data_IF_228251018393
#
_entry.id   IF_228251018393
#
_cell.length_a   1.000
_cell.length_b   1.000
_cell.length_c   1.000
_cell.angle_alpha   90.00
_cell.angle_beta   90.00
_cell.angle_gamma   90.00
#
_symmetry.space_group_name_H-M   'P 1'
#
loop_
_entity.id
_entity.type
_entity.pdbx_description
1 polymer ?
#
# COMPACT_ATOMS: atom_id res chain seq x y z
N UNK A 1 4.64 -9.10 7.31
CA UNK A 1 3.69 -9.78 6.24
C UNK A 1 4.05 -10.30 4.86
N UNK A 2 5.78 -10.41 5.44
CA UNK A 2 5.95 -11.67 4.92
C UNK A 2 5.12 -13.13 4.93
N UNK A 3 4.60 -12.98 6.11
CA UNK A 3 3.88 -14.30 6.14
C UNK A 3 2.48 -14.12 5.54
N UNK A 4 2.02 -13.24 4.58
CA UNK A 4 0.79 -13.77 3.94
C UNK A 4 1.05 -14.18 2.69
N UNK A 5 1.99 -14.77 2.28
CA UNK A 5 2.46 -15.94 1.13
C UNK A 5 1.67 -15.37 0.16
N UNK A 6 1.64 -14.51 -0.68
CA UNK A 6 0.25 -13.10 -1.60
C UNK A 6 1.32 -14.06 -3.00
N UNK A 7 2.09 -14.69 -3.19
CA UNK A 7 2.98 -16.09 -3.90
C UNK A 7 1.76 -17.17 -4.29
N UNK A 8 1.14 -17.24 -3.34
CA UNK A 8 0.14 -18.51 -3.09
C UNK A 8 -1.14 -18.28 -3.98
N UNK A 9 -1.44 -16.95 -3.79
CA UNK A 9 -2.62 -16.12 -4.44
C UNK A 9 -1.71 -15.91 -6.07
N UNK A 10 -1.21 -15.85 -6.51
CA UNK A 10 -1.00 -15.19 -7.50
C UNK A 10 -0.63 -13.37 -7.58
N UNK A 11 -0.32 -13.12 -6.26
CA UNK A 11 -0.11 -11.68 -6.80
C UNK A 11 2.03 -11.27 -6.46
N UNK A 12 1.79 -10.59 -6.79
CA UNK A 12 3.19 -10.23 -7.35
C UNK A 12 3.42 -9.35 -6.37
N UNK A 13 4.36 -9.33 -5.55
CA UNK A 13 5.23 -8.47 -4.52
C UNK A 13 5.97 -7.54 -5.12
N UNK A 14 6.66 -6.09 -4.79
CA UNK A 14 7.57 -5.60 -4.93
C UNK A 14 7.79 -4.35 -3.74
N UNK A 15 8.96 -4.06 -3.66
CA UNK A 15 10.04 -3.50 -2.79
C UNK A 15 10.36 -1.70 -2.89
N UNK A 16 9.64 -0.96 -2.69
CA UNK A 16 10.13 0.45 -3.19
C UNK A 16 11.67 0.44 -2.45
N UNK A 17 12.31 0.77 -3.38
CA UNK A 17 13.85 0.82 -3.25
C UNK A 17 14.43 1.57 -1.87
N UNK A 18 14.86 1.74 -1.09
CA UNK A 18 15.64 2.57 -0.01
C UNK A 18 16.23 3.16 0.13
N UNK A 19 17.66 2.72 -0.43
CA UNK A 19 18.73 4.27 -1.29
C UNK A 19 18.56 4.84 -2.46
N UNK A 20 18.96 6.00 -2.53
CA UNK A 20 18.81 6.94 -3.83
C UNK A 20 19.23 6.47 -5.08
N UNK A 21 20.15 5.59 -4.44
CA UNK A 21 21.00 5.22 -6.03
C UNK A 21 20.51 3.50 -6.62
N UNK A 22 19.83 3.00 -5.34
CA UNK A 22 18.77 1.81 -6.12
C UNK A 22 18.05 2.36 -7.18
N UNK A 23 18.12 1.46 -8.29
CA UNK A 23 17.28 1.47 -9.32
C UNK A 23 15.52 1.85 -9.20
N UNK A 24 15.21 2.33 -9.90
CA UNK A 24 13.37 3.02 -9.61
C UNK A 24 12.72 1.61 -9.58
N UNK A 25 11.89 1.87 -8.69
CA UNK A 25 11.06 0.60 -9.29
C UNK A 25 9.73 1.31 -10.01
N UNK A 26 9.48 0.86 -11.31
CA UNK A 26 8.47 0.96 -12.22
C UNK A 26 7.45 -0.47 -12.56
N UNK A 27 6.16 0.12 -12.16
CA UNK A 27 5.14 -1.12 -11.94
C UNK A 27 3.82 -0.32 -12.81
N UNK A 28 3.45 -1.51 -14.03
CA UNK A 28 2.77 -1.40 -15.18
C UNK A 28 1.35 -2.04 -15.18
N UNK A 29 1.25 -2.21 -13.91
CA UNK A 29 0.18 -2.90 -13.68
C UNK A 29 -0.96 -2.69 -12.20
N UNK A 30 -2.11 -3.32 -12.17
CA UNK A 30 -2.96 -2.60 -10.94
C UNK A 30 -2.09 -3.01 -9.78
N UNK A 31 -2.36 -1.98 -8.63
CA UNK A 31 -1.27 -2.54 -7.51
C UNK A 31 -2.54 -1.78 -5.93
N UNK A 32 -2.08 -2.60 -4.80
CA UNK A 32 -2.40 -2.03 -3.46
C UNK A 32 -0.80 -1.90 -2.83
N UNK A 33 -0.84 0.06 -2.65
CA UNK A 33 0.42 -0.01 -1.79
C UNK A 33 0.17 -0.37 -0.82
N UNK A 34 1.82 -0.73 0.56
CA UNK A 34 1.54 -1.11 1.74
C UNK A 34 2.41 -0.43 2.13
N UNK A 35 2.35 0.41 3.33
CA UNK A 35 3.10 1.33 3.26
C UNK A 35 2.80 1.80 4.99
N UNK A 36 4.08 1.95 5.55
CA UNK A 36 4.30 1.92 7.17
C UNK A 36 4.01 3.40 7.52
N UNK A 37 3.76 4.02 8.68
CA UNK A 37 3.49 5.55 9.13
C UNK A 37 4.55 5.84 10.01
N UNK A 38 4.88 7.11 9.69
CA UNK A 38 6.22 7.40 10.28
C UNK A 38 6.17 8.76 10.93
N UNK A 39 6.84 9.77 11.09
CA UNK A 39 6.93 10.95 11.37
C UNK A 39 6.79 11.48 12.71
N UNK A 40 6.70 10.51 13.64
CA UNK A 40 6.74 10.53 15.54
C UNK A 40 5.36 11.47 16.05
N UNK A 41 4.22 10.79 15.38
CA UNK A 41 3.22 11.75 15.60
C UNK A 41 2.58 13.14 14.61
N UNK A 42 3.69 13.72 14.16
CA UNK A 42 3.54 14.78 12.75
C UNK A 42 2.66 14.13 11.59
N UNK A 43 1.59 14.62 11.15
CA UNK A 43 0.98 13.69 10.28
C UNK A 43 1.73 14.35 9.27
N UNK A 44 1.94 15.82 8.68
CA UNK A 44 2.97 15.96 7.72
C UNK A 44 4.05 15.30 7.32
N UNK A 45 4.25 14.27 8.21
CA UNK A 45 5.85 13.22 8.11
C UNK A 45 5.62 12.13 8.04
N UNK A 46 4.09 11.49 7.52
CA UNK A 46 3.82 10.47 8.32
C UNK A 46 4.08 9.47 6.88
N UNK A 47 3.71 10.00 5.77
CA UNK A 47 4.04 9.06 4.52
C UNK A 47 6.18 9.50 4.44
N UNK A 48 6.96 8.33 3.78
CA UNK A 48 8.19 7.81 3.92
C UNK A 48 8.55 8.58 2.22
N UNK A 49 9.49 9.42 2.96
CA UNK A 49 10.25 10.40 0.76
C UNK A 49 10.07 8.81 0.15
N UNK A 50 10.98 7.49 0.42
CA UNK A 50 10.57 7.22 -0.71
C UNK A 50 9.42 6.52 -1.61
N UNK A 51 8.24 6.52 -0.55
CA UNK A 51 6.90 6.40 -1.32
C UNK A 51 6.25 7.56 -1.98
N UNK A 52 6.86 8.66 -1.35
CA UNK A 52 6.52 10.21 -1.74
C UNK A 52 7.23 10.00 -3.25
N UNK A 53 8.32 9.52 -3.20
CA UNK A 53 9.35 9.75 -4.68
C UNK A 53 8.46 8.59 -5.68
N UNK A 54 8.28 7.69 -5.06
CA UNK A 54 7.45 6.46 -6.32
C UNK A 54 6.00 7.15 -6.59
N UNK A 55 5.64 7.87 -5.66
CA UNK A 55 4.01 7.93 -6.11
C UNK A 55 4.25 9.20 -7.01
N UNK A 56 4.89 10.09 -6.45
CA UNK A 56 5.30 11.18 -7.69
C UNK A 56 5.71 11.22 -9.59
N UNK A 57 5.93 9.93 -9.59
CA UNK A 57 6.08 9.49 -11.21
C UNK A 57 4.27 8.98 -11.21
N UNK A 58 3.91 10.13 -12.17
CA UNK A 58 2.78 9.81 -12.90
C UNK A 58 2.60 8.17 -13.05
N UNK A 59 2.94 8.18 -14.35
CA UNK A 59 3.05 6.63 -14.39
C UNK A 59 3.22 5.49 -13.44
N UNK A 60 3.90 5.21 -12.32
CA UNK A 60 3.72 4.74 -11.51
C UNK A 60 2.37 4.80 -10.61
N UNK A 61 1.95 6.10 -10.23
CA UNK A 61 0.70 6.41 -9.64
C UNK A 61 -0.58 6.14 -10.18
N UNK A 62 -0.73 5.90 -11.85
CA UNK A 62 -1.67 5.35 -12.54
C UNK A 62 -2.39 3.96 -12.25
N UNK A 63 -1.54 3.49 -11.39
CA UNK A 63 -1.76 1.82 -11.22
C UNK A 63 -2.23 1.76 -10.32
N UNK A 64 -2.01 2.58 -8.90
CA UNK A 64 -2.81 2.52 -7.65
C UNK A 64 -4.23 1.93 -7.58
N UNK A 65 -4.76 1.04 -6.81
CA UNK A 65 -5.89 0.90 -6.76
C UNK A 65 -6.51 1.12 -5.29
N UNK A 66 -5.72 0.99 -4.41
CA UNK A 66 -5.99 1.24 -3.04
C UNK A 66 -4.59 1.02 -2.29
N UNK A 67 -4.85 1.59 -1.01
CA UNK A 67 -3.36 1.76 0.25
C UNK A 67 -4.36 1.03 1.51
N UNK A 68 -3.34 0.11 2.07
CA UNK A 68 -3.26 -0.32 3.64
C UNK A 68 -1.86 0.46 3.99
N UNK A 69 -2.07 0.92 5.51
CA UNK A 69 -0.91 1.53 6.15
C UNK A 69 -1.01 0.40 7.63
N UNK A 70 0.31 0.35 8.14
CA UNK A 70 0.84 0.25 9.31
C UNK A 70 1.40 1.42 10.18
N UNK A 71 0.86 1.40 11.44
CA UNK A 71 0.96 2.49 12.50
C UNK A 71 1.28 1.62 13.96
N UNK A 72 0.92 2.85 15.01
CA UNK A 72 1.33 1.98 16.24
C UNK A 72 -0.26 3.42 16.94
N UNK A 73 -1.37 2.79 17.36
CA UNK A 73 -2.18 3.32 18.02
C UNK A 73 -1.67 4.51 18.85
N UNK A 74 -0.64 4.13 19.47
CA UNK A 74 0.01 4.83 20.54
C UNK A 74 0.13 6.42 20.30
N UNK A 75 0.25 6.88 18.57
CA UNK A 75 -0.05 8.04 18.38
C UNK A 75 -1.22 8.43 17.95
N UNK A 76 -2.24 8.14 18.15
CA UNK A 76 -3.80 8.46 18.15
C UNK A 76 -4.29 8.66 17.03
N UNK A 77 -4.49 10.08 16.37
CA UNK A 77 -4.98 10.82 15.29
C UNK A 77 -3.71 10.88 14.17
N UNK A 78 -2.51 10.60 14.16
CA UNK A 78 -1.79 10.31 13.08
C UNK A 78 -1.37 8.47 13.21
N UNK A 79 -2.19 7.79 13.73
CA UNK A 79 -2.19 6.18 13.84
C UNK A 79 -2.66 6.05 12.21
N UNK A 80 -1.86 5.34 11.50
CA UNK A 80 -2.39 5.21 9.93
C UNK A 80 -2.61 6.38 9.17
N UNK A 81 -2.26 7.39 9.83
CA UNK A 81 -2.35 8.91 8.72
C UNK A 81 -0.82 8.65 7.61
N UNK A 82 -0.40 7.94 7.02
CA UNK A 82 0.28 7.59 5.42
C UNK A 82 -0.81 7.25 4.60
N UNK A 83 -1.78 6.46 5.14
CA UNK A 83 -2.25 5.95 4.19
C UNK A 83 -3.86 6.53 4.15
N UNK A 84 -4.33 7.57 5.28
CA UNK A 84 -5.02 8.22 4.88
C UNK A 84 -4.57 9.73 3.29
N UNK A 85 -2.92 9.80 4.06
CA UNK A 85 -2.57 10.92 2.89
C UNK A 85 -2.34 10.45 1.33
N UNK A 86 -1.94 8.97 1.37
CA UNK A 86 -2.15 8.42 0.14
C UNK A 86 -3.21 8.20 -0.26
N UNK A 87 -4.51 7.92 0.18
CA UNK A 87 -5.80 7.63 -0.02
C UNK A 87 -6.35 8.83 -0.95
N UNK A 88 -6.20 10.29 -0.11
CA UNK A 88 -6.79 11.63 -0.25
C UNK A 88 -6.03 12.20 -1.55
N UNK A 89 -4.70 12.06 -1.85
CA UNK A 89 -3.57 12.07 -2.63
C UNK A 89 -4.07 11.37 -4.09
N UNK A 90 -4.00 10.08 -4.06
CA UNK A 90 -4.23 9.44 -5.07
C UNK A 90 -5.65 9.33 -5.57
N UNK A 91 -6.75 9.23 -5.09
CA UNK A 91 -8.27 9.12 -5.19
C UNK A 91 -8.81 7.24 -4.94
N UNK A 92 -8.03 6.84 -4.15
CA UNK A 92 -7.95 5.35 -3.59
C UNK A 92 -8.30 4.99 -2.39
N UNK A 93 -8.92 3.70 -2.20
CA UNK A 93 -9.66 3.50 -0.97
C UNK A 93 -8.30 3.39 0.29
N UNK A 94 -8.44 3.25 1.13
CA UNK A 94 -7.53 2.66 2.42
C UNK A 94 -8.61 1.56 2.86
N UNK A 95 -8.03 0.44 2.51
CA UNK A 95 -8.55 -0.82 2.42
C UNK A 95 -8.40 -1.17 3.63
N UNK A 96 -6.98 -1.26 4.68
CA UNK A 96 -7.07 -1.62 6.00
C UNK A 96 -5.93 -0.88 6.23
N UNK A 97 -5.80 -0.82 8.07
CA UNK A 97 -4.91 -0.51 9.41
C UNK A 97 -4.52 -0.91 9.76
N UNK A 98 -3.21 -1.21 10.37
CA UNK A 98 -2.74 -2.42 11.53
C UNK A 98 -1.48 -1.89 12.20
N UNK A 99 -1.46 -2.44 13.25
CA UNK A 99 -0.28 -2.10 14.21
C UNK A 99 0.66 -3.01 13.78
N UNK A 100 1.82 -1.92 13.78
CA UNK A 100 3.40 -2.42 13.94
C UNK A 100 3.63 -3.97 12.41
N UNK A 101 4.20 -4.72 13.29
CA UNK A 101 4.28 -6.24 12.11
C UNK A 101 2.81 -6.47 11.74
N UNK A 102 2.17 -6.48 12.65
CA UNK A 102 0.35 -7.30 12.31
C UNK A 102 0.53 -8.15 12.94
N UNK A 103 -0.68 -8.24 13.79
CA UNK A 103 -1.14 -9.57 14.51
C UNK A 103 -1.73 -10.79 13.47
N UNK A 104 -1.60 -12.34 13.67
CA UNK A 104 -2.03 -12.97 12.96
C UNK A 104 -3.65 -12.72 12.15
N UNK A 105 -4.21 -12.13 12.57
CA UNK A 105 -5.80 -11.65 12.02
C UNK A 105 -5.43 -10.50 11.27
N UNK A 106 -4.40 -9.71 10.97
CA UNK A 106 -4.23 -8.76 10.44
C UNK A 106 -3.39 -9.18 8.93
N UNK A 107 -2.55 -10.13 9.21
CA UNK A 107 -2.38 -11.21 8.28
C UNK A 107 -3.25 -12.03 7.28
N UNK A 108 -4.44 -12.62 8.02
CA UNK A 108 -5.50 -13.19 7.22
C UNK A 108 -6.20 -12.09 6.85
N UNK A 109 -6.80 -11.15 7.23
CA UNK A 109 -7.26 -9.99 6.72
C UNK A 109 -7.02 -9.77 5.62
N UNK A 110 -6.10 -9.49 5.63
CA UNK A 110 -4.76 -8.65 4.54
C UNK A 110 -4.66 -9.46 3.46
N UNK A 111 -4.35 -10.82 3.86
CA UNK A 111 -4.56 -11.88 2.73
C UNK A 111 -5.77 -12.03 1.83
N UNK A 112 -7.11 -12.69 3.14
CA UNK A 112 -8.07 -12.58 2.05
C UNK A 112 -8.75 -11.43 1.47
N UNK A 113 -8.38 -10.12 1.86
CA UNK A 113 -9.40 -8.94 1.56
C UNK A 113 -8.61 -8.68 0.07
N UNK A 114 -7.19 -8.83 -0.22
CA UNK A 114 -6.55 -8.35 -1.10
C UNK A 114 -7.18 -9.41 -2.43
N UNK A 115 -7.33 -10.80 -2.03
CA UNK A 115 -7.63 -12.10 -3.18
C UNK A 115 -8.86 -11.35 -3.45
N UNK A 116 -9.65 -10.99 -2.66
CA UNK A 116 -11.01 -10.69 -3.17
C UNK A 116 -10.93 -9.73 -4.03
N UNK A 117 -10.13 -8.50 -3.38
CA UNK A 117 -9.92 -7.18 -4.16
C UNK A 117 -9.53 -7.14 -5.52
N UNK A 118 -8.30 -8.39 -5.94
CA UNK A 118 -8.23 -8.18 -7.07
C UNK A 118 -9.16 -9.44 -7.85
N UNK A 119 -9.77 -10.18 -7.33
CA UNK A 119 -10.90 -11.19 -7.99
C UNK A 119 -12.04 -10.18 -8.61
N UNK A 120 -12.22 -9.28 -7.87
CA UNK A 120 -13.57 -8.42 -7.86
C UNK A 120 -13.40 -7.53 -9.10
N UNK A 121 -11.75 -7.11 -9.23
CA UNK A 121 -11.58 -5.91 -10.21
C UNK A 121 -10.90 -6.66 -11.55
N UNK A 122 -10.54 -8.37 -11.87
CA UNK A 122 -10.24 -8.54 -12.86
C UNK A 122 -11.52 -8.63 -13.71
N UNK A 123 -12.94 -9.16 -13.24
CA UNK A 123 -14.28 -9.23 -13.52
C UNK A 123 -14.72 -7.75 -13.84
N UNK A 124 -14.20 -7.00 -13.91
CA UNK A 124 -14.57 -5.50 -14.39
C UNK A 124 -13.85 -4.73 -15.16
N UNK A 125 -12.83 -5.27 -15.76
CA UNK A 125 -11.89 -4.90 -16.49
C UNK A 125 -12.43 -5.11 -17.40
N UNK A 126 -13.16 -3.68 -18.80
CA UNK A 126 -13.57 -3.48 -20.14
C UNK A 126 -11.96 -4.31 -20.72
N UNK A 127 -12.51 -5.43 -22.08
CA UNK A 127 -11.23 -5.75 -23.04
C UNK A 127 -11.15 -4.45 -23.72
N UNK A 128 -9.96 -3.80 -23.08
CA UNK A 128 -9.62 -2.96 -24.50
C UNK A 128 -8.86 -3.93 -25.46
N UNK A 129 -10.01 -3.40 -26.91
CA UNK A 129 -9.53 -3.56 -28.24
C UNK A 129 -8.30 -2.99 -28.30
#
# INVERSE_FOLDING_TARGET
MESCRFDELNIATYRIPLRAGDEPLAIREPYVLIVPTYGGGVVAKAVPPQVKRFLNDPDNRAWIRGVIASGNTNFGEAYGAAGRIVSAKCKVPLLFTFELMGTPEDVRKTRDGLARFFAQRQSHEPHQH
#
